data_IF_171460880440
#
_entry.id   IF_171460880440
#
_cell.length_a   1.000
_cell.length_b   1.000
_cell.length_c   1.000
_cell.angle_alpha   90.00
_cell.angle_beta   90.00
_cell.angle_gamma   90.00
#
_symmetry.space_group_name_H-M   'P 1'
#
loop_
_entity.id
_entity.type
_entity.pdbx_description
1 polymer ?
#
# COMPACT_ATOMS: atom_id res chain seq x y z
N UNK A 1 -60.94 -8.38 -9.16
CA UNK A 1 -60.05 -8.83 -8.82
C UNK A 1 -58.87 -8.98 -9.69
N UNK A 2 -58.23 -7.72 -8.34
CA UNK A 2 -56.69 -7.81 -8.61
C UNK A 2 -56.42 -7.58 -7.15
N UNK A 3 -56.93 -7.60 -5.61
CA UNK A 3 -56.75 -7.68 -4.49
C UNK A 3 -55.43 -8.99 -4.23
N UNK A 4 -55.35 -10.12 -4.99
CA UNK A 4 -54.90 -11.04 -4.47
C UNK A 4 -53.47 -11.19 -4.90
N UNK A 5 -52.71 -9.90 -5.59
CA UNK A 5 -51.24 -10.06 -5.50
C UNK A 5 -50.19 -8.89 -5.18
N UNK A 6 -50.63 -7.84 -4.50
CA UNK A 6 -49.80 -6.91 -3.55
C UNK A 6 -49.96 -7.30 -1.97
N UNK A 7 -49.29 -8.03 -1.63
CA UNK A 7 -49.26 -7.72 0.17
C UNK A 7 -48.64 -6.57 0.07
N UNK A 8 -49.58 -5.65 1.54
CA UNK A 8 -49.35 -4.53 1.71
C UNK A 8 -48.16 -4.35 2.47
N UNK A 9 -47.16 -3.69 2.16
CA UNK A 9 -45.84 -3.13 2.92
C UNK A 9 -45.57 -3.53 4.39
N UNK A 10 -46.44 -3.26 5.27
CA UNK A 10 -46.45 -3.59 6.57
C UNK A 10 -46.47 -4.84 6.90
N UNK A 11 -46.75 -6.18 6.09
CA UNK A 11 -46.93 -7.20 6.18
C UNK A 11 -45.14 -7.65 5.87
N UNK A 12 -44.33 -7.32 5.26
CA UNK A 12 -43.21 -7.56 4.37
C UNK A 12 -42.46 -7.71 5.69
N UNK A 13 -42.15 -6.53 6.66
CA UNK A 13 -41.50 -6.24 7.76
C UNK A 13 -41.22 -7.22 8.45
N UNK A 14 -42.57 -8.28 8.68
CA UNK A 14 -43.00 -9.23 9.71
C UNK A 14 -42.07 -10.81 9.40
N UNK A 15 -41.43 -10.67 8.14
CA UNK A 15 -41.29 -11.72 7.81
C UNK A 15 -39.68 -11.71 7.47
N UNK A 16 -39.08 -10.45 7.40
CA UNK A 16 -37.64 -9.93 7.62
C UNK A 16 -37.01 -9.98 8.99
N UNK A 17 -37.42 -10.80 10.05
CA UNK A 17 -37.14 -10.71 11.27
C UNK A 17 -35.89 -11.20 11.56
N UNK A 18 -34.89 -10.57 10.52
CA UNK A 18 -33.12 -11.07 10.92
C UNK A 18 -33.08 -10.35 12.33
N UNK A 19 -32.43 -10.96 12.96
CA UNK A 19 -32.29 -10.31 14.47
C UNK A 19 -30.92 -9.36 14.13
N UNK A 20 -31.63 -8.06 14.30
CA UNK A 20 -30.53 -6.65 14.45
C UNK A 20 -28.72 -7.33 15.25
N UNK A 21 -28.72 -8.16 14.64
CA UNK A 21 -27.40 -8.52 15.50
C UNK A 21 -26.77 -7.21 14.84
N UNK A 22 -26.55 -6.47 16.15
CA UNK A 22 -25.33 -5.15 16.21
C UNK A 22 -23.74 -5.89 15.64
N UNK A 23 -23.30 -4.98 14.51
CA UNK A 23 -22.31 -5.66 13.84
C UNK A 23 -20.80 -5.44 14.77
N UNK A 24 -21.32 -6.08 16.30
CA UNK A 24 -20.02 -5.95 17.30
C UNK A 24 -19.30 -6.76 16.62
N UNK A 25 -18.20 -6.13 16.56
CA UNK A 25 -16.82 -6.72 15.67
C UNK A 25 -16.93 -8.29 16.31
N UNK A 26 -16.85 -8.81 14.90
CA UNK A 26 -16.34 -10.23 14.97
C UNK A 26 -15.18 -10.21 15.76
N UNK A 27 -14.66 -11.44 16.65
CA UNK A 27 -13.11 -11.71 16.73
C UNK A 27 -12.10 -11.20 14.93
N UNK A 28 -13.00 -11.87 14.18
CA UNK A 28 -12.78 -12.28 12.80
C UNK A 28 -12.13 -10.72 12.33
N UNK A 29 -12.65 -9.80 12.29
CA UNK A 29 -12.93 -8.47 11.86
C UNK A 29 -11.25 -7.57 12.72
N UNK A 30 -11.23 -8.01 13.58
CA UNK A 30 -10.02 -7.68 14.62
C UNK A 30 -9.01 -8.84 13.46
N UNK A 31 -8.54 -9.47 13.11
CA UNK A 31 -7.93 -10.18 12.51
C UNK A 31 -7.49 -9.49 11.19
N UNK A 32 -8.74 -8.78 10.47
CA UNK A 32 -8.30 -7.82 9.09
C UNK A 32 -7.58 -6.83 9.58
N UNK A 33 -7.38 -5.90 10.87
CA UNK A 33 -6.26 -4.95 11.42
C UNK A 33 -5.23 -5.30 12.27
N UNK A 34 -5.07 -6.55 12.46
CA UNK A 34 -3.98 -7.17 12.36
C UNK A 34 -2.90 -7.00 11.54
N UNK A 35 -1.61 -6.63 11.82
CA UNK A 35 -0.50 -6.86 10.84
C UNK A 35 -0.22 -7.72 10.62
N UNK A 36 0.39 -8.35 9.59
CA UNK A 36 0.87 -9.39 9.06
C UNK A 36 2.09 -10.02 10.37
N UNK A 37 3.01 -9.13 11.03
CA UNK A 37 3.59 -9.27 12.05
C UNK A 37 2.87 -10.42 12.99
N UNK A 38 1.78 -9.33 13.34
CA UNK A 38 1.04 -9.63 14.48
C UNK A 38 0.31 -11.23 14.58
N UNK A 39 -0.36 -12.02 12.97
CA UNK A 39 -0.81 -12.78 12.24
C UNK A 39 0.32 -14.07 12.78
N UNK A 40 2.05 -13.57 12.15
CA UNK A 40 3.04 -14.79 12.07
C UNK A 40 3.05 -15.04 13.74
N UNK A 41 3.02 -14.33 14.77
CA UNK A 41 3.27 -13.99 16.48
C UNK A 41 1.94 -15.68 16.97
N UNK A 42 1.10 -15.26 16.48
CA UNK A 42 -0.38 -16.12 16.72
C UNK A 42 -0.52 -17.42 15.54
N UNK A 43 -0.19 -17.89 14.41
CA UNK A 43 -0.50 -19.09 13.68
C UNK A 43 0.65 -19.46 13.45
N UNK A 44 2.21 -20.01 14.45
CA UNK A 44 3.15 -20.56 14.10
C UNK A 44 3.35 -20.87 12.80
N UNK A 45 2.73 -20.74 11.77
CA UNK A 45 2.60 -20.41 10.50
C UNK A 45 4.10 -19.77 10.50
N UNK A 46 4.91 -20.73 8.78
CA UNK A 46 5.85 -19.61 9.03
C UNK A 46 5.48 -18.71 7.61
N UNK A 47 5.03 -17.74 8.30
CA UNK A 47 4.40 -16.64 7.39
C UNK A 47 5.91 -15.72 8.08
N UNK A 48 6.78 -15.94 7.37
CA UNK A 48 8.28 -15.05 8.09
C UNK A 48 8.46 -14.60 6.95
N UNK A 49 7.58 -14.23 6.05
CA UNK A 49 7.71 -13.53 4.75
C UNK A 49 6.50 -13.57 3.72
N UNK A 50 5.55 -13.14 4.05
CA UNK A 50 4.03 -12.22 3.51
C UNK A 50 4.31 -12.46 2.27
N UNK A 51 5.27 -11.69 2.19
CA UNK A 51 5.89 -11.01 0.29
C UNK A 51 5.68 -12.51 -0.48
N UNK A 52 6.35 -13.55 -0.05
CA UNK A 52 6.99 -14.38 -1.04
C UNK A 52 5.03 -15.48 -1.08
N UNK A 53 4.32 -15.39 -0.11
CA UNK A 53 3.49 -16.41 0.25
C UNK A 53 2.34 -16.55 -0.06
N UNK A 54 2.08 -14.52 -0.63
CA UNK A 54 1.17 -14.19 -0.70
C UNK A 54 0.81 -13.62 -2.31
N UNK A 55 0.79 -13.62 -3.46
CA UNK A 55 0.16 -13.20 -4.40
C UNK A 55 -0.21 -12.36 -4.59
N UNK A 56 -1.45 -11.69 -3.61
CA UNK A 56 -2.06 -10.54 -3.74
C UNK A 56 -1.06 -9.29 -3.36
N UNK A 57 -0.49 -9.50 -2.03
CA UNK A 57 0.42 -8.88 -1.92
C UNK A 57 1.51 -8.22 -2.24
N UNK A 58 2.02 -9.36 -3.10
CA UNK A 58 3.36 -9.09 -3.75
C UNK A 58 2.55 -8.22 -4.75
N UNK A 59 1.44 -8.36 -5.81
CA UNK A 59 0.73 -7.64 -6.67
C UNK A 59 0.84 -6.49 -6.60
N UNK A 60 0.33 -6.20 -5.10
CA UNK A 60 0.17 -4.74 -4.69
C UNK A 60 1.07 -4.21 -4.64
N UNK A 61 2.14 -4.40 -3.64
CA UNK A 61 3.26 -3.86 -3.38
C UNK A 61 4.13 -3.50 -4.76
N UNK A 62 4.20 -4.58 -5.30
CA UNK A 62 4.94 -3.79 -6.61
C UNK A 62 4.61 -3.17 -7.68
N UNK A 63 3.01 -2.81 -7.47
CA UNK A 63 2.57 -2.03 -8.28
C UNK A 63 2.31 -0.45 -8.01
N UNK A 64 2.50 -0.74 -6.28
CA UNK A 64 2.68 0.41 -6.11
C UNK A 64 3.74 1.23 -5.81
N UNK A 65 4.97 0.43 -6.00
CA UNK A 65 6.37 0.94 -6.23
C UNK A 65 7.06 1.18 -7.75
N UNK A 66 6.35 0.41 -8.77
CA UNK A 66 6.73 0.63 -10.24
C UNK A 66 5.26 1.81 -10.11
N UNK A 67 4.69 2.45 -9.88
CA UNK A 67 4.05 3.69 -9.84
C UNK A 67 4.35 4.95 -9.49
N UNK A 68 4.77 5.09 -8.58
CA UNK A 68 5.90 5.67 -7.48
C UNK A 68 7.52 6.32 -8.15
N UNK A 69 7.99 4.80 -8.80
CA UNK A 69 9.21 5.28 -9.67
C UNK A 69 9.08 6.26 -10.71
N UNK A 70 7.51 5.66 -11.45
CA UNK A 70 7.46 6.88 -12.50
C UNK A 70 6.93 7.98 -12.37
N UNK A 71 7.27 8.61 -10.99
CA UNK A 71 7.90 10.01 -10.79
C UNK A 71 8.32 10.70 -11.14
N UNK A 72 8.16 11.88 -12.10
CA UNK A 72 9.59 12.59 -12.12
C UNK A 72 10.05 13.67 -11.21
N UNK A 73 11.20 13.23 -10.76
CA UNK A 73 11.91 13.51 -9.61
C UNK A 73 12.32 15.02 -10.38
N UNK A 74 12.32 16.41 -9.28
CA UNK A 74 13.02 17.65 -10.55
C UNK A 74 13.57 18.32 -9.02
N UNK A 75 14.92 18.35 -8.52
CA UNK A 75 15.64 19.65 -8.11
C UNK A 75 15.45 20.73 -8.03
N UNK A 76 15.20 21.50 -7.08
CA UNK A 76 15.60 22.87 -6.80
C UNK A 76 16.06 23.61 -5.98
N UNK A 77 17.18 24.28 -6.48
CA UNK A 77 17.88 25.36 -5.26
C UNK A 77 17.35 26.51 -5.05
N UNK A 78 17.37 27.08 -4.09
CA UNK A 78 17.30 28.68 -4.16
C UNK A 78 18.45 29.73 -4.19
N UNK A 79 18.15 30.41 -5.08
CA UNK A 79 19.06 31.36 -5.57
C UNK A 79 18.79 33.33 -5.01
N UNK A 80 19.05 33.57 -4.17
CA UNK A 80 18.57 34.94 -4.40
C UNK A 80 17.07 35.40 -4.21
N UNK A 81 16.20 34.31 -3.16
CA UNK A 81 15.00 34.30 -3.16
C UNK A 81 13.95 33.67 -4.51
N UNK A 82 14.91 32.93 -5.48
CA UNK A 82 14.02 32.78 -6.44
C UNK A 82 14.15 30.84 -6.43
N UNK A 83 13.55 30.20 -6.71
CA UNK A 83 13.34 28.79 -6.97
C UNK A 83 13.75 28.66 -8.33
N UNK A 84 15.21 27.88 -8.76
CA UNK A 84 15.41 27.75 -10.07
C UNK A 84 15.58 26.61 -10.21
N UNK A 85 15.43 25.70 -11.11
CA UNK A 85 15.16 24.16 -11.09
C UNK A 85 16.98 23.57 -12.11
N UNK A 86 17.76 22.94 -10.66
CA UNK A 86 18.38 22.60 -11.52
C UNK A 86 18.39 21.53 -11.99
N UNK A 87 19.08 21.42 -13.70
CA UNK A 87 19.08 20.17 -14.66
C UNK A 87 20.60 20.07 -14.59
N UNK A 88 21.52 20.47 -13.72
CA UNK A 88 23.19 19.82 -13.98
C UNK A 88 24.05 19.82 -12.52
N UNK A 89 24.28 19.18 -12.02
CA UNK A 89 25.13 19.03 -10.79
C UNK A 89 25.06 17.49 -10.49
N UNK A 90 26.16 17.87 -9.30
CA UNK A 90 26.70 16.38 -8.34
C UNK A 90 24.97 15.78 -7.86
N UNK A 91 24.62 16.25 -7.36
CA UNK A 91 23.28 16.09 -6.54
C UNK A 91 22.28 15.34 -7.39
N UNK A 92 21.98 16.04 -9.14
CA UNK A 92 21.07 15.77 -9.95
C UNK A 92 21.71 14.37 -10.96
N UNK A 93 23.39 14.62 -11.35
CA UNK A 93 23.85 13.34 -11.72
C UNK A 93 24.21 12.14 -10.76
N UNK A 94 23.94 12.36 -9.55
CA UNK A 94 23.64 11.14 -8.31
C UNK A 94 22.45 10.21 -8.47
N UNK A 95 21.36 11.21 -8.51
CA UNK A 95 20.16 10.56 -8.85
C UNK A 95 19.67 10.24 -9.58
N UNK A 96 20.43 10.41 -10.96
CA UNK A 96 20.15 9.88 -12.79
C UNK A 96 20.64 8.19 -12.27
N UNK A 97 21.86 7.77 -12.58
CA UNK A 97 22.66 6.95 -12.31
C UNK A 97 22.86 6.49 -11.15
N UNK A 98 22.54 5.94 -9.91
CA UNK A 98 23.42 5.63 -8.65
C UNK A 98 24.17 4.75 -8.81
N UNK A 99 24.19 3.49 -9.39
CA UNK A 99 25.24 2.87 -9.11
C UNK A 99 25.02 2.27 -10.69
N UNK A 100 26.30 2.10 -11.08
CA UNK A 100 26.40 1.17 -12.62
C UNK A 100 25.86 0.11 -13.23
N UNK A 101 25.02 -0.42 -12.20
CA UNK A 101 24.27 -1.64 -12.60
C UNK A 101 22.90 -1.60 -11.56
N UNK A 102 22.13 -0.09 -11.64
CA UNK A 102 21.14 0.52 -11.32
C UNK A 102 20.53 1.85 -11.98
N UNK A 103 19.22 2.22 -11.97
CA UNK A 103 18.60 3.21 -12.74
C UNK A 103 17.94 3.93 -11.03
N UNK A 104 17.67 5.39 -11.85
CA UNK A 104 16.89 5.55 -10.60
C UNK A 104 15.40 5.29 -10.31
N UNK A 105 15.29 5.17 -11.43
CA UNK A 105 13.74 3.63 -11.32
C UNK A 105 13.97 3.33 -10.37
N UNK A 106 14.96 2.06 -10.56
CA UNK A 106 15.09 1.19 -9.72
C UNK A 106 15.42 1.44 -8.37
N UNK A 107 15.83 2.55 -8.17
CA UNK A 107 16.42 2.62 -6.96
C UNK A 107 14.97 3.42 -6.20
N UNK A 108 14.34 4.28 -6.71
CA UNK A 108 13.36 4.45 -5.99
C UNK A 108 12.01 3.42 -5.85
N UNK A 109 12.26 2.15 -6.94
CA UNK A 109 11.31 1.34 -6.42
C UNK A 109 11.57 0.32 -5.52
N UNK A 110 12.85 0.08 -5.16
CA UNK A 110 13.64 -0.91 -4.55
C UNK A 110 13.35 -0.32 -3.02
N UNK A 111 13.67 1.24 -2.87
CA UNK A 111 13.35 1.81 -1.67
C UNK A 111 11.81 2.05 -1.20
N UNK A 112 11.26 1.93 -2.11
CA UNK A 112 9.30 2.11 -1.72
C UNK A 112 9.00 0.78 -1.65
N UNK A 113 9.62 0.01 -2.31
CA UNK A 113 9.38 -1.81 -1.64
C UNK A 113 9.59 -1.59 -0.45
N UNK A 114 11.15 -1.30 -0.01
CA UNK A 114 11.57 -1.92 1.34
C UNK A 114 11.11 -1.06 2.59
N UNK A 115 10.59 -0.02 2.41
CA UNK A 115 9.38 0.64 2.73
C UNK A 115 7.98 0.46 3.51
N UNK A 116 7.86 -0.46 2.51
CA UNK A 116 6.24 -1.17 2.46
C UNK A 116 5.96 -2.32 3.10
N UNK A 117 7.53 -2.95 2.89
CA UNK A 117 7.96 -4.35 3.72
C UNK A 117 8.27 -4.30 5.35
N UNK A 118 9.02 -3.40 5.27
CA UNK A 118 9.63 -3.19 6.71
C UNK A 118 9.49 -2.21 7.85
N UNK A 119 8.84 -1.04 6.85
CA UNK A 119 8.84 0.13 7.56
C UNK A 119 9.90 1.02 7.30
N UNK A 120 11.19 0.63 6.94
CA UNK A 120 12.33 1.21 6.56
C UNK A 120 13.10 0.90 5.52
N UNK A 121 13.92 2.04 5.15
CA UNK A 121 15.09 1.80 3.77
C UNK A 121 16.41 2.81 3.74
N UNK A 122 17.49 2.39 3.71
CA UNK A 122 18.65 3.06 3.98
C UNK A 122 19.13 2.95 2.43
N UNK A 123 20.12 4.46 2.27
CA UNK A 123 20.72 4.36 0.80
C UNK A 123 21.87 4.57 1.06
N UNK A 124 23.09 3.38 0.92
CA UNK A 124 24.36 3.18 1.32
C UNK A 124 25.26 4.53 0.45
N UNK A 125 25.90 5.09 1.01
CA UNK A 125 26.38 6.53 -0.33
C UNK A 125 28.14 5.92 0.49
N UNK A 126 28.93 5.35 -0.30
CA UNK A 126 30.44 5.61 -0.83
C UNK A 126 30.78 6.04 -1.83
N UNK A 127 31.70 7.15 -1.17
CA UNK A 127 32.40 8.28 -1.81
C UNK A 127 33.89 7.96 -1.86
#
# INVERSE_FOLDING_TARGET
MLDKYFPTFSKFSSLLNFPKKSISGLSDDSIFFKTSRMLNLDAGADLAHPYLSSASVYAAAHKISQNISQVPLKVYTKENDKTIQVTNGDIFDLLLPPNVYMSKEQLIESTILYLLLNGEAFWILDG
#
